data_IF_309704704277
#
_entry.id   IF_309704704277
#
_cell.length_a   1.000
_cell.length_b   1.000
_cell.length_c   1.000
_cell.angle_alpha   90.00
_cell.angle_beta   90.00
_cell.angle_gamma   90.00
#
_symmetry.space_group_name_H-M   'P 1'
#
loop_
_entity.id
_entity.type
_entity.pdbx_description
1 polymer ?
#
# COMPACT_ATOMS: atom_id res chain seq x y z
N UNK A 1 21.00 -5.53 20.18
CA UNK A 1 20.57 -5.11 19.59
C UNK A 1 18.86 -5.64 19.21
N UNK A 2 18.81 -6.64 19.41
CA UNK A 2 17.92 -7.80 19.34
C UNK A 2 16.98 -7.87 20.35
N UNK A 3 17.65 -8.30 21.04
CA UNK A 3 17.09 -8.32 23.20
C UNK A 3 16.28 -7.09 23.28
N UNK A 4 16.94 -5.87 22.84
CA UNK A 4 15.98 -4.42 23.36
C UNK A 4 15.00 -4.61 22.35
N UNK A 5 14.71 -4.97 21.18
CA UNK A 5 13.86 -5.00 20.36
C UNK A 5 12.61 -6.25 21.02
N UNK A 6 12.96 -7.24 21.33
CA UNK A 6 12.28 -8.09 22.21
C UNK A 6 10.84 -7.51 23.30
N UNK A 7 11.79 -6.69 23.67
CA UNK A 7 11.13 -5.56 25.31
C UNK A 7 9.96 -4.67 24.40
N UNK A 8 9.93 -4.20 23.66
CA UNK A 8 9.04 -2.81 22.67
C UNK A 8 7.71 -3.54 22.51
N UNK A 9 6.61 -2.65 23.00
CA UNK A 9 5.39 -3.13 22.06
C UNK A 9 5.52 -2.45 20.77
N UNK A 10 5.59 -3.05 19.76
CA UNK A 10 4.46 -2.37 18.30
C UNK A 10 3.83 -1.49 18.58
N UNK A 11 3.83 -0.40 17.82
CA UNK A 11 2.27 0.58 17.70
C UNK A 11 2.40 0.45 16.62
N UNK A 12 2.83 0.16 15.59
CA UNK A 12 1.91 -0.35 13.70
C UNK A 12 3.77 -0.45 13.08
N UNK A 13 3.22 -1.05 11.73
CA UNK A 13 4.19 -1.33 11.03
C UNK A 13 3.92 -0.91 9.83
N UNK A 14 4.79 -0.48 8.78
CA UNK A 14 4.62 0.30 7.55
C UNK A 14 5.68 -0.59 6.49
N UNK A 15 5.02 -1.18 5.45
CA UNK A 15 5.95 -1.79 4.42
C UNK A 15 5.76 -1.23 3.19
N UNK A 16 6.90 -0.80 2.34
CA UNK A 16 7.44 -0.31 0.92
C UNK A 16 7.89 -1.46 0.30
N UNK A 17 7.06 -1.79 -0.90
CA UNK A 17 7.21 -2.56 -1.66
C UNK A 17 8.12 -1.87 -2.83
N UNK A 18 9.59 -1.71 -3.01
CA UNK A 18 10.24 -1.25 -3.87
C UNK A 18 10.99 -2.40 -5.04
N UNK A 19 11.44 -1.68 -5.91
CA UNK A 19 11.79 -3.01 -7.27
C UNK A 19 12.55 -4.17 -6.93
N UNK A 20 13.40 -3.58 -6.25
CA UNK A 20 14.79 -4.77 -5.59
C UNK A 20 15.07 -4.73 -4.09
N UNK A 21 13.78 -3.95 -3.27
CA UNK A 21 13.48 -3.93 -1.89
C UNK A 21 12.45 -3.88 -1.31
N UNK A 22 12.15 -4.67 -0.35
CA UNK A 22 11.13 -4.19 0.82
C UNK A 22 11.62 -3.88 1.95
N UNK A 23 11.61 -2.43 2.08
CA UNK A 23 11.51 -1.32 3.49
C UNK A 23 10.09 -1.55 4.17
N UNK A 24 10.57 -2.10 5.66
CA UNK A 24 9.73 -2.32 6.57
C UNK A 24 10.49 -0.97 7.72
N UNK A 25 9.46 -0.29 7.99
CA UNK A 25 9.45 0.67 9.40
C UNK A 25 8.66 -0.27 10.42
N UNK A 26 8.77 -0.55 11.80
CA UNK A 26 8.73 -0.90 12.71
C UNK A 26 8.31 0.28 13.51
N UNK A 27 7.35 0.77 14.15
CA UNK A 27 6.58 1.93 14.71
C UNK A 27 6.79 1.60 16.85
N UNK A 28 7.60 1.48 17.38
CA UNK A 28 7.27 1.29 18.91
C UNK A 28 6.50 2.45 19.24
N UNK A 29 5.65 1.85 20.73
CA UNK A 29 4.57 2.49 21.33
C UNK A 29 5.55 3.69 22.07
N UNK A 30 6.81 3.54 21.78
CA UNK A 30 7.55 4.78 22.87
C UNK A 30 8.27 5.70 21.66
N UNK A 31 7.85 5.66 20.00
CA UNK A 31 8.40 6.49 19.20
C UNK A 31 9.26 6.31 18.52
N UNK A 32 10.14 4.81 19.26
CA UNK A 32 11.56 4.49 18.86
C UNK A 32 11.16 3.77 17.47
N UNK A 33 11.71 3.95 16.30
CA UNK A 33 11.61 3.53 15.17
C UNK A 33 13.24 2.24 14.43
N UNK A 34 12.14 0.91 14.28
CA UNK A 34 13.19 0.06 13.93
C UNK A 34 13.35 0.52 12.11
N UNK A 35 13.61 0.61 11.44
CA UNK A 35 14.03 0.80 9.74
C UNK A 35 14.35 -1.04 9.35
N UNK A 36 13.89 -1.63 8.20
CA UNK A 36 14.93 -2.83 7.66
C UNK A 36 14.49 -3.20 6.05
N UNK A 37 15.82 -2.54 5.62
CA UNK A 37 15.81 -2.60 4.10
C UNK A 37 16.41 -4.18 3.61
N UNK A 38 15.40 -4.61 3.11
CA UNK A 38 15.50 -6.13 2.92
C UNK A 38 15.49 -6.46 1.26
N UNK A 39 17.12 -6.30 0.44
CA UNK A 39 17.33 -6.63 -1.00
C UNK A 39 17.27 -7.68 -1.42
N UNK A 40 16.52 -7.68 -2.29
CA UNK A 40 15.88 -8.93 -2.72
C UNK A 40 16.89 -9.68 -4.12
N UNK A 41 17.53 -8.62 -5.02
CA UNK A 41 18.39 -9.12 -6.05
C UNK A 41 20.00 -9.66 -5.42
N UNK A 42 20.25 -9.24 -3.96
CA UNK A 42 21.47 -8.93 -3.53
C UNK A 42 21.62 -10.35 -2.40
N UNK A 43 20.23 -10.84 -1.77
CA UNK A 43 20.36 -11.15 -0.71
C UNK A 43 21.00 -10.65 0.71
N UNK A 44 20.95 -9.27 1.38
CA UNK A 44 21.19 -8.80 1.62
C UNK A 44 20.32 -7.70 2.57
N UNK A 45 20.70 -7.42 4.15
CA UNK A 45 19.65 -6.93 4.81
C UNK A 45 20.41 -5.65 5.76
N UNK A 46 19.54 -4.53 5.99
CA UNK A 46 20.24 -3.50 6.11
C UNK A 46 19.58 -3.23 7.64
N UNK A 47 19.46 -2.77 8.94
CA UNK A 47 18.86 -2.72 9.77
C UNK A 47 19.39 -1.65 10.72
N UNK A 48 18.33 -0.71 10.86
CA UNK A 48 18.76 0.86 12.12
C UNK A 48 17.76 0.88 12.39
N UNK A 49 18.30 1.19 13.96
CA UNK A 49 17.77 1.08 15.32
C UNK A 49 17.95 2.16 16.19
N UNK A 50 17.16 3.60 16.21
CA UNK A 50 18.50 4.63 17.14
C UNK A 50 19.38 4.93 16.27
N UNK A 51 21.21 4.70 16.87
CA UNK A 51 22.26 4.85 16.68
C UNK A 51 22.93 4.03 16.11
N UNK A 52 22.16 2.33 16.43
CA UNK A 52 22.58 1.37 16.08
C UNK A 52 22.27 0.80 14.83
N UNK A 53 23.07 0.22 14.00
CA UNK A 53 23.46 0.61 12.14
C UNK A 53 24.01 -1.19 11.91
N UNK A 54 23.60 -1.35 11.33
CA UNK A 54 23.83 -3.11 10.81
C UNK A 54 23.60 -2.73 9.31
N UNK A 55 24.96 -2.71 8.28
CA UNK A 55 24.94 -2.72 6.85
C UNK A 55 25.01 -4.02 6.29
N UNK A 56 24.47 -4.16 4.95
CA UNK A 56 25.08 -5.27 4.14
C UNK A 56 25.13 -6.72 5.27
N UNK A 57 24.26 -7.51 6.06
CA UNK A 57 23.75 -8.38 6.71
C UNK A 57 23.95 -9.39 5.47
N UNK A 58 24.57 -10.64 5.32
CA UNK A 58 24.39 -11.64 4.13
C UNK A 58 22.83 -12.02 5.01
N UNK A 59 22.26 -11.79 4.14
CA UNK A 59 20.46 -13.31 3.77
C UNK A 59 20.46 -14.13 3.82
N UNK A 60 20.18 -15.11 4.57
CA UNK A 60 19.96 -16.38 4.63
C UNK A 60 18.75 -16.92 3.92
N UNK A 61 17.75 -15.83 4.52
CA UNK A 61 16.00 -16.17 4.19
C UNK A 61 15.65 -14.92 3.03
N UNK A 62 14.69 -15.23 2.45
CA UNK A 62 14.05 -14.19 1.52
C UNK A 62 13.39 -12.99 2.06
N UNK A 63 13.17 -11.93 1.68
CA UNK A 63 12.81 -11.07 2.68
C UNK A 63 11.37 -11.12 3.47
N UNK A 64 10.41 -12.17 3.19
CA UNK A 64 9.73 -12.62 3.04
C UNK A 64 9.26 -13.30 4.71
N UNK A 65 10.39 -13.71 5.16
CA UNK A 65 10.68 -14.70 6.15
C UNK A 65 11.01 -13.82 7.87
N UNK A 66 11.84 -12.93 6.84
CA UNK A 66 12.18 -11.54 8.08
C UNK A 66 11.07 -10.55 8.22
N UNK A 67 10.12 -10.08 7.35
CA UNK A 67 8.80 -9.25 7.59
C UNK A 67 7.98 -10.39 8.78
N UNK A 68 7.88 -11.98 8.08
CA UNK A 68 7.15 -12.71 9.37
C UNK A 68 7.79 -12.99 10.45
N UNK A 69 8.92 -12.80 10.40
CA UNK A 69 9.99 -12.80 11.85
C UNK A 69 9.83 -11.60 12.77
N UNK A 70 9.69 -10.96 12.22
CA UNK A 70 9.83 -9.13 13.00
C UNK A 70 8.12 -9.01 13.42
N UNK A 71 7.42 -9.53 12.33
CA UNK A 71 5.69 -9.78 12.90
C UNK A 71 5.47 -10.33 14.19
N UNK A 72 5.76 -11.32 13.84
CA UNK A 72 5.94 -12.06 15.46
C UNK A 72 6.46 -11.92 16.53
N UNK A 73 7.69 -11.57 16.38
CA UNK A 73 8.76 -10.90 17.42
C UNK A 73 8.13 -9.09 18.32
N UNK A 74 7.67 -8.89 17.21
CA UNK A 74 7.08 -7.51 17.64
C UNK A 74 5.71 -7.31 18.02
N UNK A 75 4.77 -8.62 18.16
CA UNK A 75 3.59 -8.72 18.79
C UNK A 75 2.79 -7.60 17.35
N UNK A 76 2.95 -7.09 16.82
CA UNK A 76 1.94 -6.43 15.88
C UNK A 76 0.87 -7.09 15.02
N UNK A 77 -0.15 -6.22 15.67
CA UNK A 77 -2.08 -7.17 15.33
C UNK A 77 -1.88 -6.78 13.30
N UNK A 78 -1.63 -5.63 12.90
CA UNK A 78 -1.85 -5.43 12.08
C UNK A 78 -0.55 -4.88 10.95
N UNK A 79 -0.47 -4.92 9.35
CA UNK A 79 0.13 -3.93 8.76
C UNK A 79 -0.40 -2.53 8.53
N UNK A 80 -0.09 -1.27 9.12
CA UNK A 80 -1.08 -0.07 9.34
C UNK A 80 -0.90 0.21 7.86
N UNK A 81 0.51 0.26 6.68
CA UNK A 81 -0.16 0.91 5.46
C UNK A 81 1.23 -0.28 4.74
N UNK A 82 0.88 -0.49 3.34
CA UNK A 82 1.48 -1.08 2.25
C UNK A 82 1.48 -0.13 1.49
N UNK A 83 2.54 0.27 0.66
CA UNK A 83 3.03 0.75 0.05
C UNK A 83 3.49 0.45 -1.38
N UNK A 84 2.80 0.78 -2.52
CA UNK A 84 3.62 0.58 -3.47
C UNK A 84 3.75 1.91 -4.44
N UNK A 85 5.53 2.26 -4.68
CA UNK A 85 5.70 3.34 -4.99
C UNK A 85 5.82 3.31 -6.63
N UNK A 86 6.00 4.33 -7.29
CA UNK A 86 6.00 4.86 -8.72
C UNK A 86 6.74 3.89 -9.36
N UNK A 87 8.20 3.73 -9.16
CA UNK A 87 9.21 2.72 -9.66
C UNK A 87 9.20 0.69 -9.94
N UNK A 88 8.21 1.11 -9.11
CA UNK A 88 7.48 -0.37 -8.94
C UNK A 88 7.08 -0.48 -10.08
N UNK A 89 6.16 0.22 -10.87
CA UNK A 89 4.72 -0.06 -11.70
C UNK A 89 4.86 -0.29 -12.99
N UNK A 90 6.75 -0.36 -13.35
CA UNK A 90 6.95 -0.86 -14.39
C UNK A 90 7.83 -2.72 -14.74
N UNK A 91 7.63 -2.91 -13.78
CA UNK A 91 8.17 -4.10 -13.63
C UNK A 91 7.46 -5.64 -13.56
N UNK A 92 7.69 -6.33 -13.92
CA UNK A 92 7.37 -8.04 -14.23
C UNK A 92 7.35 -8.64 -13.05
N UNK A 93 8.61 -8.08 -12.05
CA UNK A 93 9.35 -9.08 -11.21
C UNK A 93 8.37 -9.19 -9.85
N UNK A 94 7.17 -8.31 -9.65
CA UNK A 94 6.63 -8.30 -8.19
C UNK A 94 6.00 -9.73 -8.06
N UNK A 95 6.10 -10.63 -8.79
CA UNK A 95 5.77 -12.09 -8.23
C UNK A 95 6.29 -12.82 -6.94
N UNK A 96 7.93 -12.27 -7.35
CA UNK A 96 8.60 -12.36 -5.85
C UNK A 96 8.20 -11.86 -4.62
N UNK A 97 7.26 -10.90 -4.77
CA UNK A 97 6.48 -10.48 -3.47
C UNK A 97 5.49 -10.90 -2.96
N UNK A 98 4.63 -11.73 -4.36
CA UNK A 98 3.53 -12.04 -4.06
C UNK A 98 2.98 -13.34 -3.22
N UNK A 99 3.75 -13.90 -2.42
CA UNK A 99 4.44 -14.96 -1.60
C UNK A 99 4.27 -14.27 -0.20
N UNK A 100 4.64 -12.75 0.34
CA UNK A 100 4.79 -12.14 1.15
C UNK A 100 3.04 -12.14 1.40
N UNK A 101 2.47 -10.96 0.23
CA UNK A 101 1.01 -10.75 0.63
C UNK A 101 0.03 -11.39 1.10
N UNK A 102 0.06 -12.66 0.36
CA UNK A 102 -0.56 -13.60 0.76
C UNK A 102 -0.64 -14.66 2.23
N UNK A 103 0.59 -13.65 3.01
CA UNK A 103 0.75 -14.58 4.25
C UNK A 103 0.71 -13.26 5.43
N UNK A 104 0.33 -11.83 4.65
CA UNK A 104 -0.38 -10.67 5.67
C UNK A 104 -1.92 -11.07 6.05
N UNK A 105 -2.08 -11.57 7.22
CA UNK A 105 -3.66 -11.87 7.55
C UNK A 105 -4.42 -10.23 7.60
N UNK A 106 -3.94 -9.37 7.94
CA UNK A 106 -4.36 -7.91 7.88
C UNK A 106 -3.55 -6.82 7.82
N UNK A 107 -4.30 -5.95 6.86
CA UNK A 107 -3.52 -4.88 6.18
C UNK A 107 -4.71 -3.51 6.68
N UNK A 108 -4.67 -2.51 7.21
CA UNK A 108 -5.36 -1.18 7.20
C UNK A 108 -5.40 -0.51 6.35
N UNK A 109 -4.81 -0.44 5.62
CA UNK A 109 -4.76 0.86 4.09
C UNK A 109 -3.14 0.32 3.41
N UNK A 110 -4.27 -0.12 2.04
CA UNK A 110 -3.12 0.44 0.87
C UNK A 110 -2.62 1.28 0.04
N UNK A 111 -1.45 1.78 0.10
CA UNK A 111 -1.57 3.16 -0.80
C UNK A 111 -1.18 2.66 -2.06
N UNK A 112 -0.89 3.29 -2.95
CA UNK A 112 -0.24 2.94 -4.53
C UNK A 112 0.33 4.26 -4.98
N UNK A 113 1.14 4.79 -4.91
CA UNK A 113 1.61 5.87 -5.07
C UNK A 113 1.87 6.25 -6.76
N UNK A 114 1.90 7.24 -7.15
CA UNK A 114 1.88 7.63 -8.55
C UNK A 114 1.33 6.63 -9.79
N UNK A 115 0.31 6.11 -9.42
CA UNK A 115 -0.75 5.39 -9.98
C UNK A 115 -0.85 5.46 -11.89
N UNK A 116 -0.38 5.07 -12.94
CA UNK A 116 -1.24 5.17 -14.42
C UNK A 116 -2.19 3.67 -13.83
N UNK A 117 -3.65 4.24 -15.05
CA UNK A 117 -4.19 3.58 -14.93
C UNK A 117 -3.88 2.50 -15.75
N UNK A 118 -2.79 2.25 -15.99
CA UNK A 118 -2.15 0.97 -16.99
C UNK A 118 -1.84 -0.18 -15.81
N UNK A 119 -2.16 -0.22 -14.49
CA UNK A 119 -1.74 -0.56 -13.68
C UNK A 119 -2.41 -1.88 -12.96
N UNK A 120 -3.85 -1.19 -13.43
CA UNK A 120 -5.06 -2.36 -13.48
C UNK A 120 -5.63 -2.59 -14.29
N UNK A 121 -4.52 -2.60 -15.39
CA UNK A 121 -5.11 -3.30 -17.01
C UNK A 121 -4.75 -4.96 -16.89
N UNK A 122 -5.81 -5.53 -17.62
CA UNK A 122 -6.39 -6.81 -17.26
C UNK A 122 -4.89 -7.94 -17.63
N UNK A 123 -3.68 -7.25 -18.29
CA UNK A 123 -2.48 -7.97 -18.62
C UNK A 123 -1.51 -7.17 -17.47
N UNK A 124 -1.34 -6.41 -16.40
CA UNK A 124 -0.72 -6.17 -15.30
C UNK A 124 -0.65 -7.11 -14.36
N UNK A 125 0.97 -7.21 -14.13
CA UNK A 125 0.85 -8.15 -12.73
C UNK A 125 0.75 -8.05 -11.74
N UNK A 126 0.69 -6.55 -11.63
CA UNK A 126 0.15 -5.68 -9.96
C UNK A 126 -0.94 -5.87 -9.81
N UNK A 127 -1.87 -5.88 -11.33
CA UNK A 127 -3.20 -6.01 -10.57
C UNK A 127 -3.99 -7.77 -10.08
N UNK A 128 -2.85 -8.51 -10.35
CA UNK A 128 -3.72 -9.76 -9.58
C UNK A 128 -2.57 -9.81 -8.10
N UNK A 129 -1.59 -8.90 -8.01
CA UNK A 129 -0.74 -8.55 -6.51
C UNK A 129 -2.25 -7.57 -5.77
N UNK A 130 -3.03 -6.67 -6.13
CA UNK A 130 -3.41 -5.89 -5.55
C UNK A 130 -4.96 -6.74 -5.47
N UNK A 131 -5.42 -7.26 -6.01
CA UNK A 131 -6.76 -8.43 -5.72
C UNK A 131 -6.53 -9.19 -4.43
N UNK A 132 -5.20 -9.90 -4.22
CA UNK A 132 -4.90 -10.48 -2.75
C UNK A 132 -4.98 -9.61 -1.99
N UNK A 133 -4.14 -8.33 -2.42
CA UNK A 133 -4.26 -7.57 -0.90
C UNK A 133 -5.46 -6.74 -0.49
N UNK A 134 -6.33 -6.64 -1.61
CA UNK A 134 -7.94 -5.92 -0.94
C UNK A 134 -8.70 -6.93 -0.79
N UNK A 135 -8.47 -8.19 -0.86
CA UNK A 135 -9.48 -9.22 0.04
C UNK A 135 -9.35 -9.15 1.63
N UNK A 136 -7.49 -8.79 1.80
CA UNK A 136 -7.32 -8.13 3.35
C UNK A 136 -7.23 -6.73 3.67
N UNK A 137 -7.84 -6.12 2.90
CA UNK A 137 -7.01 -4.45 3.61
C UNK A 137 -8.93 -4.05 3.96
N UNK A 138 -8.70 -2.93 4.75
CA UNK A 138 -9.83 -2.01 5.11
C UNK A 138 -9.76 -0.80 4.43
N UNK A 139 -8.65 -0.54 3.99
CA UNK A 139 -8.58 0.80 2.89
C UNK A 139 -7.69 0.87 2.12
N UNK A 140 -8.07 1.65 0.80
CA UNK A 140 -7.40 1.95 -0.33
C UNK A 140 -7.33 3.77 -0.57
N UNK A 141 -5.65 3.97 -0.60
CA UNK A 141 -5.15 5.00 -1.22
C UNK A 141 -4.52 4.66 -2.21
N UNK A 142 -5.06 5.86 -3.61
CA UNK A 142 -4.31 5.54 -5.01
C UNK A 142 -4.21 6.61 -5.33
N UNK A 143 -3.15 6.96 -5.68
CA UNK A 143 -2.82 8.33 -6.60
C UNK A 143 -2.49 8.62 -8.28
N UNK A 144 -3.65 9.04 -8.56
CA UNK A 144 -3.81 8.57 -10.41
C UNK A 144 -3.51 9.66 -11.39
N UNK A 145 -3.05 9.56 -12.45
CA UNK A 145 -3.43 10.80 -13.78
C UNK A 145 -4.71 10.64 -14.28
N UNK A 146 -5.64 9.54 -13.93
CA UNK A 146 -6.64 9.04 -14.55
C UNK A 146 -6.76 9.25 -16.20
N UNK A 147 -5.58 8.31 -16.92
CA UNK A 147 -6.31 8.42 -18.08
C UNK A 147 -7.26 7.29 -18.62
N UNK A 148 -7.64 5.87 -18.16
CA UNK A 148 -8.73 5.07 -17.56
C UNK A 148 -9.09 4.78 -16.64
N UNK A 149 -9.86 5.80 -16.81
CA UNK A 149 -10.99 5.72 -15.22
C UNK A 149 -11.74 4.23 -15.01
N UNK A 150 -11.73 3.64 -16.28
CA UNK A 150 -12.76 2.31 -16.22
C UNK A 150 -11.78 1.24 -15.80
N UNK A 151 -10.13 1.25 -15.61
CA UNK A 151 -9.52 0.64 -14.50
C UNK A 151 -9.86 0.52 -13.30
N UNK A 152 -10.06 1.69 -12.76
CA UNK A 152 -10.05 1.64 -10.83
C UNK A 152 -11.39 1.70 -10.26
N UNK A 153 -13.05 1.22 -11.94
CA UNK A 153 -13.66 0.78 -10.99
C UNK A 153 -14.03 -0.15 -10.73
N UNK A 154 -12.59 -1.41 -9.82
CA UNK A 154 -12.67 -2.91 -9.18
C UNK A 154 -12.59 -2.35 -7.41
N UNK A 155 -11.76 -1.36 -7.81
CA UNK A 155 -11.52 -0.38 -6.72
C UNK A 155 -12.79 0.08 -6.17
N UNK A 156 -13.35 0.65 -7.03
CA UNK A 156 -14.87 1.16 -6.39
C UNK A 156 -15.63 0.51 -6.36
N UNK A 157 -15.80 -1.25 -6.77
CA UNK A 157 -16.66 -2.24 -6.53
C UNK A 157 -16.48 -2.68 -4.84
N UNK A 158 -15.13 -2.91 -4.76
CA UNK A 158 -14.67 -3.45 -3.34
C UNK A 158 -15.32 -2.65 -2.12
N UNK A 159 -15.71 -3.60 -1.27
CA UNK A 159 -16.06 -3.15 0.02
C UNK A 159 -15.20 -3.02 1.35
N UNK A 160 -14.41 -1.59 0.87
CA UNK A 160 -13.71 -1.33 1.63
C UNK A 160 -14.58 -0.07 2.69
N UNK A 161 -13.72 -0.02 4.07
CA UNK A 161 -13.82 1.12 5.05
C UNK A 161 -13.74 2.37 4.18
N UNK A 162 -12.88 2.70 3.54
CA UNK A 162 -11.96 4.27 3.05
C UNK A 162 -11.20 3.74 1.42
N UNK A 163 -12.15 4.75 0.90
CA UNK A 163 -11.27 4.78 -0.59
C UNK A 163 -10.92 6.23 -0.52
N UNK A 164 -9.46 6.48 -1.11
CA UNK A 164 -9.20 7.68 -1.55
C UNK A 164 -8.63 7.93 -2.48
N UNK A 165 -8.23 9.08 -3.44
CA UNK A 165 -8.62 9.15 -4.79
C UNK A 165 -7.56 10.52 -4.57
N UNK A 166 -6.01 10.42 -4.94
CA UNK A 166 -5.72 11.77 -5.09
C UNK A 166 -5.42 11.38 -6.82
N UNK A 167 -5.14 12.94 -6.88
CA UNK A 167 -5.36 13.12 -8.18
C UNK A 167 -4.19 14.07 -8.58
N UNK A 168 -3.16 13.20 -9.28
CA UNK A 168 -1.58 13.70 -10.06
C UNK A 168 -2.20 14.36 -11.50
N UNK A 169 -2.16 15.59 -11.54
CA UNK A 169 -2.72 16.03 -12.45
C UNK A 169 -3.21 17.36 -13.10
N UNK A 170 -3.13 18.17 -14.01
CA UNK A 170 -3.95 19.35 -14.31
C UNK A 170 -5.77 19.57 -14.07
N UNK A 171 -6.21 20.59 -13.65
CA UNK A 171 -7.67 20.69 -13.33
C UNK A 171 -8.75 20.17 -14.68
N UNK A 172 -8.15 20.00 -15.59
CA UNK A 172 -8.72 19.34 -16.89
C UNK A 172 -8.98 18.08 -16.91
N UNK A 173 -8.07 17.24 -15.89
CA UNK A 173 -8.53 15.43 -15.95
C UNK A 173 -9.79 15.32 -15.07
N UNK A 174 -10.58 15.76 -15.34
CA UNK A 174 -12.22 15.32 -14.70
C UNK A 174 -12.23 14.00 -14.50
N UNK A 175 -12.44 13.47 -13.01
CA UNK A 175 -12.24 12.04 -12.99
C UNK A 175 -13.75 12.09 -13.14
N UNK A 176 -14.31 10.83 -14.23
CA UNK A 176 -15.77 10.86 -14.36
C UNK A 176 -17.03 10.09 -13.08
N UNK A 177 -17.59 11.27 -12.62
CA UNK A 177 -18.61 10.64 -11.31
C UNK A 177 -19.15 9.56 -11.44
N UNK A 178 -19.79 9.35 -12.77
CA UNK A 178 -19.83 7.76 -13.00
C UNK A 178 -19.33 6.41 -12.39
N UNK A 179 -17.97 6.69 -11.70
CA UNK A 179 -17.02 5.66 -11.76
C UNK A 179 -16.97 5.57 -10.66
N UNK A 180 -17.71 7.11 -9.83
CA UNK A 180 -17.55 7.20 -8.46
C UNK A 180 -19.03 6.74 -7.92
N UNK A 181 -20.02 6.48 -8.81
CA UNK A 181 -21.09 5.89 -7.88
C UNK A 181 -21.55 4.41 -7.94
N UNK A 182 -20.33 3.58 -8.60
CA UNK A 182 -20.56 2.33 -7.91
C UNK A 182 -19.31 2.00 -6.86
N UNK A 183 -18.83 3.71 -6.25
CA UNK A 183 -18.40 3.05 -4.83
C UNK A 183 -18.98 2.43 -3.71
N UNK A 184 -18.51 1.61 -3.48
CA UNK A 184 -19.28 0.60 -2.08
C UNK A 184 -18.24 0.80 -0.78
N UNK A 185 -17.75 2.18 -0.87
CA UNK A 185 -16.78 2.50 0.28
C UNK A 185 -17.83 3.03 1.39
N UNK A 186 -17.39 2.42 2.85
CA UNK A 186 -17.87 3.59 3.99
C UNK A 186 -17.83 5.03 3.46
N UNK A 187 -16.52 5.39 3.48
CA UNK A 187 -15.87 6.88 3.22
C UNK A 187 -15.39 6.89 2.01
N UNK A 188 -15.28 7.80 0.89
CA UNK A 188 -15.34 8.53 0.07
C UNK A 188 -13.90 10.14 0.26
N UNK A 189 -12.91 9.71 0.05
CA UNK A 189 -11.95 10.97 -0.23
C UNK A 189 -11.75 11.40 -1.54
N UNK A 190 -11.68 12.45 -1.87
CA UNK A 190 -11.28 12.91 -3.62
C UNK A 190 -9.96 14.25 -2.93
N UNK A 191 -9.49 13.77 -3.06
CA UNK A 191 -8.19 15.16 -2.70
C UNK A 191 -7.80 15.47 -4.62
N UNK A 192 -7.40 17.09 -4.11
CA UNK A 192 -6.90 17.71 -5.75
C UNK A 192 -8.17 17.91 -6.99
N UNK A 193 -8.93 17.12 -6.69
CA UNK A 193 -9.98 17.15 -7.22
C UNK A 193 -10.88 18.62 -7.49
N UNK A 194 -11.06 18.91 -9.16
CA UNK A 194 -11.50 20.13 -9.63
C UNK A 194 -13.18 19.68 -9.64
N UNK A 195 -13.87 19.11 -8.78
CA UNK A 195 -15.40 19.36 -8.96
C UNK A 195 -16.05 20.58 -8.86
N UNK A 196 -17.22 20.48 -10.28
CA UNK A 196 -18.34 21.84 -9.51
C UNK A 196 -19.20 21.29 -8.27
N UNK A 197 -19.53 22.03 -7.65
CA UNK A 197 -20.52 22.11 -6.12
C UNK A 197 -21.66 21.59 -6.95
N UNK A 198 -22.35 21.71 -7.49
CA UNK A 198 -23.50 21.43 -8.41
C UNK A 198 -23.48 19.58 -8.57
N UNK A 199 -22.09 19.11 -9.27
CA UNK A 199 -21.95 18.10 -9.74
C UNK A 199 -21.90 17.39 -8.34
N UNK A 200 -21.30 17.65 -7.63
CA UNK A 200 -20.68 16.83 -6.29
C UNK A 200 -22.43 16.97 -5.79
N UNK A 201 -22.80 17.67 -5.66
CA UNK A 201 -24.57 17.47 -4.74
C UNK A 201 -25.12 16.57 -5.81
N UNK A 202 -25.55 16.46 -7.22
CA UNK A 202 -25.95 15.46 -7.55
C UNK A 202 -25.15 14.28 -7.03
N UNK A 203 -24.12 14.21 -7.41
CA UNK A 203 -23.52 12.91 -7.17
C UNK A 203 -23.57 12.06 -5.16
N UNK A 204 -23.67 13.06 -4.55
CA UNK A 204 -23.94 12.59 -2.98
C UNK A 204 -25.36 12.11 -2.93
N UNK A 205 -26.91 12.79 -3.85
CA UNK A 205 -28.08 12.91 -3.86
C UNK A 205 -28.44 11.24 -4.41
N UNK A 206 -27.63 11.09 -5.19
CA UNK A 206 -27.37 9.58 -5.61
C UNK A 206 -27.08 8.47 -4.91
N UNK A 207 -25.57 9.15 -4.65
CA UNK A 207 -24.91 7.95 -3.77
C UNK A 207 -25.65 7.55 -2.10
N UNK A 208 -26.12 8.58 -1.82
CA UNK A 208 -27.53 8.03 -0.27
C UNK A 208 -28.85 7.12 -0.97
N UNK A 209 -28.73 7.36 -1.88
CA UNK A 209 -30.41 6.20 -2.32
C UNK A 209 -30.15 4.82 -2.38
#
# INVERSE_FOLDING_TARGET
MFVKLLKLKCNHINLRLEYNKVEMKVIFDNSEELKVDMYTDRFKVDLRYGKDHIYWWPSTLPPIDYVLSIVDVTHCKSIKKLIFPKVAVYDPEYDNTIPLLTKLSKIDEVIVEDFTSYILSPDSPLRDVLRIVFLVTSAVTISDHVRKPEYLREIFTGNFDAVSVQLLGDIDTRFPLNDLRIANAKTLKLDRVAFKVEDLNLYFKLWMK
#
